data_IF_239558215436
#
_entry.id   IF_239558215436
#
_cell.length_a   1.000
_cell.length_b   1.000
_cell.length_c   1.000
_cell.angle_alpha   90.00
_cell.angle_beta   90.00
_cell.angle_gamma   90.00
#
_symmetry.space_group_name_H-M   'P 1'
#
loop_
_entity.id
_entity.type
_entity.pdbx_description
1 polymer ?
#
# COMPACT_ATOMS: atom_id res chain seq x y z
N UNK A 1 0.10 18.20 7.26
CA UNK A 1 0.26 17.81 6.02
C UNK A 1 1.49 16.26 6.40
N UNK A 2 1.16 15.26 5.59
CA UNK A 2 2.37 13.42 6.22
C UNK A 2 3.55 14.08 4.87
N UNK A 3 4.57 13.12 4.92
CA UNK A 3 5.45 13.28 3.77
C UNK A 3 6.08 11.79 4.27
N UNK A 4 6.15 11.30 3.36
CA UNK A 4 6.47 9.84 3.42
C UNK A 4 7.98 9.64 2.87
N UNK A 5 8.79 9.19 3.92
CA UNK A 5 10.10 8.82 2.94
C UNK A 5 10.40 7.34 2.16
N UNK A 6 10.90 7.03 1.47
CA UNK A 6 11.07 5.61 0.76
C UNK A 6 11.38 4.78 1.62
N UNK A 7 10.31 3.67 1.66
CA UNK A 7 9.89 2.54 2.91
C UNK A 7 9.03 2.85 3.61
N UNK A 8 8.22 4.07 3.92
CA UNK A 8 7.27 4.51 4.81
C UNK A 8 5.74 3.98 3.91
N UNK A 9 4.77 3.79 4.79
CA UNK A 9 3.49 3.50 4.32
C UNK A 9 2.48 4.30 5.13
N UNK A 10 1.32 4.50 4.43
CA UNK A 10 -0.09 4.83 5.74
C UNK A 10 -1.22 3.93 5.01
N UNK A 11 -2.40 3.48 5.96
CA UNK A 11 -2.99 2.62 5.49
C UNK A 11 -4.32 4.01 5.72
N UNK A 12 -5.11 4.13 4.24
CA UNK A 12 -6.38 4.90 4.05
C UNK A 12 -7.79 4.78 4.31
N UNK A 13 -8.14 4.89 5.98
CA UNK A 13 -9.81 4.28 6.50
C UNK A 13 -10.48 4.84 5.12
N UNK A 14 -11.25 4.33 5.89
CA UNK A 14 -12.62 4.72 5.21
C UNK A 14 -13.11 5.43 5.71
N UNK A 15 -14.31 6.88 5.13
CA UNK A 15 -15.02 7.98 6.18
C UNK A 15 -13.71 8.44 6.35
N UNK A 16 -12.54 8.74 6.06
CA UNK A 16 -11.10 10.05 6.03
C UNK A 16 -10.81 10.60 4.66
N UNK A 17 -10.84 11.96 5.19
CA UNK A 17 -10.71 12.53 3.35
C UNK A 17 -8.68 12.67 3.54
N UNK A 18 -8.64 12.13 2.20
CA UNK A 18 -6.85 12.55 2.17
C UNK A 18 -6.74 12.47 0.24
N UNK A 19 -5.61 13.30 0.27
CA UNK A 19 -5.78 13.48 -0.81
C UNK A 19 -3.76 13.24 -1.28
N UNK A 20 -3.15 12.80 -2.31
CA UNK A 20 -1.63 12.96 -2.83
C UNK A 20 -1.54 14.15 -3.46
N UNK A 21 -0.46 14.95 -3.21
CA UNK A 21 -0.28 15.84 -3.49
C UNK A 21 1.10 16.35 -4.04
N UNK A 22 2.11 15.01 -4.05
CA UNK A 22 3.17 15.06 -4.79
C UNK A 22 4.35 13.63 -4.91
N UNK A 23 4.86 13.12 -5.47
CA UNK A 23 5.91 11.85 -5.23
C UNK A 23 5.69 10.53 -6.36
N UNK A 24 5.85 9.68 -6.10
CA UNK A 24 5.12 8.78 -6.65
C UNK A 24 5.72 7.24 -4.97
N UNK A 25 4.33 6.85 -5.22
CA UNK A 25 3.98 5.73 -4.59
C UNK A 25 3.57 3.95 -5.02
N UNK A 26 3.90 3.53 -4.46
CA UNK A 26 3.17 2.05 -4.58
C UNK A 26 1.56 2.10 -3.91
N UNK A 27 0.44 1.68 -4.84
CA UNK A 27 -0.87 1.83 -4.14
C UNK A 27 -1.34 0.41 -4.35
N UNK A 28 -1.79 0.36 -3.45
CA UNK A 28 -2.76 -1.23 -2.94
C UNK A 28 -4.49 -0.88 -2.80
N UNK A 29 -5.43 -1.26 -3.49
CA UNK A 29 -6.66 -0.93 -2.96
C UNK A 29 -7.51 -1.94 -3.57
N UNK A 30 -8.59 -2.48 -2.80
CA UNK A 30 -9.96 -3.05 -2.92
C UNK A 30 -10.33 -2.67 -4.25
N UNK A 31 -11.06 -3.35 -4.87
CA UNK A 31 -11.87 -3.32 -6.41
C UNK A 31 -12.80 -2.26 -5.89
N UNK A 32 -12.45 -1.02 -5.92
CA UNK A 32 -13.83 -0.41 -5.87
C UNK A 32 -13.46 1.23 -6.25
N UNK A 33 -14.72 1.60 -7.09
CA UNK A 33 -14.62 3.49 -7.54
C UNK A 33 -15.35 4.20 -7.41
N UNK A 34 -15.75 3.84 -5.81
CA UNK A 34 -17.07 4.98 -5.10
C UNK A 34 -15.55 6.00 -4.62
N UNK A 35 -15.87 7.03 -5.05
CA UNK A 35 -15.05 8.29 -4.33
C UNK A 35 -16.18 9.45 -4.15
N UNK A 36 -16.13 10.14 -3.30
CA UNK A 36 -16.71 10.68 -2.39
C UNK A 36 -15.30 12.13 -2.55
N UNK A 37 -15.55 13.15 -2.96
CA UNK A 37 -14.90 14.34 -3.59
C UNK A 37 -15.29 15.42 -2.77
N UNK A 38 -13.97 15.94 -1.87
CA UNK A 38 -14.08 16.89 -0.89
C UNK A 38 -13.15 18.37 -0.90
N UNK A 39 -12.60 18.36 -1.85
CA UNK A 39 -11.97 19.46 -2.48
C UNK A 39 -11.20 19.26 -3.71
N UNK A 40 -10.11 20.33 -4.17
CA UNK A 40 -8.92 20.32 -4.58
C UNK A 40 -9.63 19.61 -6.01
N UNK A 41 -10.99 20.23 -6.90
CA UNK A 41 -11.36 19.55 -8.32
C UNK A 41 -12.02 20.36 -8.69
N UNK A 42 -12.25 20.43 -10.07
CA UNK A 42 -13.46 21.56 -10.43
C UNK A 42 -14.99 20.33 -10.41
N UNK A 43 -14.27 19.36 -10.14
CA UNK A 43 -15.83 18.55 -10.49
C UNK A 43 -16.81 18.76 -9.49
N UNK A 44 -18.72 18.32 -9.86
CA UNK A 44 -19.35 18.70 -9.06
C UNK A 44 -18.65 17.62 -7.70
N UNK A 45 -19.52 18.35 -6.33
CA UNK A 45 -19.45 17.69 -4.99
C UNK A 45 -20.38 17.30 -4.37
N UNK A 46 -20.85 16.19 -4.24
CA UNK A 46 -22.20 16.09 -2.89
C UNK A 46 -22.06 16.45 -1.61
N UNK A 47 -22.00 17.31 -1.35
CA UNK A 47 -21.36 18.04 0.07
C UNK A 47 -22.50 17.02 1.07
N UNK A 48 -24.19 16.85 1.03
CA UNK A 48 -24.26 16.36 2.12
C UNK A 48 -24.14 14.87 2.00
N UNK A 49 -23.77 14.34 0.93
CA UNK A 49 -22.88 12.85 0.78
C UNK A 49 -21.52 12.59 1.65
N UNK A 50 -21.01 13.57 1.80
CA UNK A 50 -19.76 13.59 2.54
C UNK A 50 -19.77 13.47 3.65
N UNK A 51 -20.51 14.58 4.13
CA UNK A 51 -20.76 14.78 5.55
C UNK A 51 -21.09 13.73 6.13
N UNK A 52 -22.21 12.83 5.20
CA UNK A 52 -22.80 12.02 5.86
C UNK A 52 -21.45 10.60 6.20
N UNK A 53 -20.67 10.68 5.03
CA UNK A 53 -19.87 9.52 5.24
C UNK A 53 -18.33 9.91 5.32
N UNK A 54 -18.07 10.88 6.18
CA UNK A 54 -17.24 11.57 7.05
C UNK A 54 -16.62 11.13 8.58
N UNK A 55 -15.56 10.88 9.19
CA UNK A 55 -15.51 10.55 10.75
C UNK A 55 -14.83 11.71 10.59
N UNK A 56 -15.50 12.61 11.51
CA UNK A 56 -14.73 13.83 11.90
C UNK A 56 -14.15 13.47 14.00
N UNK A 57 -13.43 12.62 13.01
CA UNK A 57 -12.67 11.92 14.24
C UNK A 57 -10.88 12.80 14.09
N UNK A 58 -9.89 13.41 15.50
CA UNK A 58 -9.26 13.60 15.10
C UNK A 58 -7.92 12.29 15.37
N UNK A 59 -7.10 12.34 13.88
CA UNK A 59 -6.10 11.45 13.89
C UNK A 59 -4.65 12.28 14.48
N UNK A 60 -4.06 11.20 15.86
CA UNK A 60 -2.80 11.97 15.57
C UNK A 60 -1.60 11.68 14.59
N UNK A 61 -0.83 12.66 14.47
CA UNK A 61 0.04 12.26 13.18
C UNK A 61 1.24 11.36 13.57
N UNK A 62 1.67 11.12 15.01
CA UNK A 62 2.35 9.49 15.14
C UNK A 62 1.48 8.00 14.99
N UNK A 63 -0.24 8.15 14.25
CA UNK A 63 -0.56 7.16 14.17
C UNK A 63 -1.25 7.01 13.01
N UNK A 64 -0.78 7.92 11.72
CA UNK A 64 -0.80 7.84 10.37
C UNK A 64 0.16 6.73 9.66
N UNK A 65 1.55 6.38 10.11
CA UNK A 65 1.97 5.47 9.29
C UNK A 65 1.57 4.34 9.99
N UNK A 66 1.32 3.43 9.21
CA UNK A 66 1.71 2.00 9.38
C UNK A 66 2.87 1.38 9.86
N UNK A 67 2.69 0.93 11.31
CA UNK A 67 4.05 0.29 12.01
C UNK A 67 4.48 -1.14 11.05
N UNK A 68 5.29 -1.27 10.33
CA UNK A 68 6.02 -2.99 9.86
C UNK A 68 6.11 -3.84 10.78
N UNK A 69 6.05 -5.22 10.71
CA UNK A 69 6.47 -6.12 11.59
C UNK A 69 7.77 -6.52 10.35
N UNK A 70 8.70 -6.72 11.40
CA UNK A 70 9.83 -7.63 10.21
C UNK A 70 10.37 -8.85 10.65
N UNK A 71 10.26 -9.94 10.06
CA UNK A 71 10.50 -11.31 9.94
C UNK A 71 11.52 -11.74 8.85
N UNK A 72 12.42 -12.04 9.64
CA UNK A 72 13.90 -12.49 8.49
C UNK A 72 13.89 -11.17 7.42
N UNK A 73 13.95 -11.78 5.97
CA UNK A 73 13.90 -10.92 4.54
C UNK A 73 12.54 -9.99 4.90
N UNK A 74 11.48 -10.33 5.56
CA UNK A 74 9.99 -10.28 5.27
C UNK A 74 9.84 -8.83 5.70
N UNK A 75 9.47 -7.91 5.77
CA UNK A 75 8.93 -6.84 6.48
C UNK A 75 7.51 -6.46 5.59
N UNK A 76 6.37 -7.28 6.86
CA UNK A 76 5.17 -7.43 6.43
C UNK A 76 4.54 -5.96 6.88
N UNK A 77 3.63 -5.04 5.80
CA UNK A 77 2.70 -4.01 6.75
C UNK A 77 1.02 -4.39 7.06
N UNK A 78 0.91 -4.66 8.30
CA UNK A 78 -0.69 -5.25 8.55
C UNK A 78 -1.57 -4.54 8.30
N UNK A 79 -2.40 -4.99 7.73
CA UNK A 79 -3.57 -4.35 7.05
C UNK A 79 -5.14 -4.75 7.51
N UNK A 80 -5.49 -3.69 8.44
CA UNK A 80 -6.80 -3.98 9.07
C UNK A 80 -8.45 -4.27 7.81
N UNK A 81 -7.81 -5.38 7.10
CA UNK A 81 -9.05 -5.89 5.65
C UNK A 81 -8.64 -6.77 5.05
N UNK A 82 -9.63 -7.82 5.09
CA UNK A 82 -9.20 -9.15 4.11
C UNK A 82 -8.63 -9.38 2.87
N UNK A 83 -9.08 -8.24 2.23
CA UNK A 83 -9.04 -7.98 0.57
C UNK A 83 -7.57 -7.81 -0.03
N UNK A 84 -6.27 -7.38 1.39
CA UNK A 84 -5.35 -7.82 0.37
C UNK A 84 -4.42 -7.50 1.43
N UNK A 85 -2.80 -7.84 1.15
CA UNK A 85 -1.93 -7.95 2.47
C UNK A 85 -0.82 -7.69 1.90
N UNK A 86 0.35 -6.77 2.18
CA UNK A 86 1.21 -6.24 1.74
C UNK A 86 2.31 -6.19 2.35
N UNK A 87 3.85 -6.74 1.74
CA UNK A 87 4.79 -7.22 2.35
C UNK A 87 6.14 -6.70 1.43
N UNK A 88 7.32 -6.41 1.69
CA UNK A 88 8.74 -6.15 1.38
C UNK A 88 9.73 -7.35 1.62
N UNK A 89 10.12 -8.12 0.84
CA UNK A 89 11.17 -9.00 0.46
C UNK A 89 12.45 -8.54 0.46
N UNK A 90 13.23 -8.79 1.60
CA UNK A 90 14.91 -8.05 1.45
C UNK A 90 15.49 -9.44 -0.04
N UNK A 91 16.09 -8.80 -1.19
CA UNK A 91 16.91 -9.84 -1.65
C UNK A 91 18.37 -9.94 -1.66
N UNK A 92 18.52 -10.95 -1.28
CA UNK A 92 20.21 -11.58 -0.76
C UNK A 92 20.69 -12.66 -2.54
N UNK A 93 22.23 -12.46 -2.03
CA UNK A 93 22.66 -14.01 -3.04
C UNK A 93 21.81 -15.20 -2.41
N UNK A 94 21.61 -15.25 -1.18
CA UNK A 94 20.51 -16.59 -1.04
C UNK A 94 18.96 -16.33 -0.99
N UNK A 95 18.68 -17.73 -2.00
CA UNK A 95 17.18 -17.79 -1.93
C UNK A 95 16.15 -17.74 -0.59
N UNK A 96 15.48 -16.61 -0.92
CA UNK A 96 14.32 -17.14 0.07
C UNK A 96 12.73 -17.67 -0.13
N UNK A 97 12.53 -18.65 0.04
CA UNK A 97 10.94 -19.09 -0.42
C UNK A 97 10.08 -18.01 -0.25
N UNK A 98 9.17 -17.63 -1.03
CA UNK A 98 8.14 -16.59 -1.13
C UNK A 98 6.79 -17.71 -1.29
N UNK A 99 5.86 -17.79 0.24
CA UNK A 99 4.69 -18.64 0.77
C UNK A 99 3.68 -17.75 0.86
N UNK A 100 2.60 -18.24 0.24
CA UNK A 100 1.21 -17.81 0.44
C UNK A 100 0.28 -18.10 0.30
N UNK A 101 -1.08 -18.35 0.69
CA UNK A 101 -2.47 -19.11 0.68
C UNK A 101 -3.23 -18.48 -0.92
N UNK A 102 -2.87 -17.49 -1.25
CA UNK A 102 -3.60 -16.56 -2.53
C UNK A 102 -2.56 -16.27 -3.34
N UNK A 103 -3.79 -15.38 -4.86
CA UNK A 103 -2.58 -15.30 -5.63
C UNK A 103 -1.99 -13.97 -5.07
N UNK A 104 -0.59 -13.54 -5.80
CA UNK A 104 0.29 -12.65 -5.59
C UNK A 104 1.23 -12.24 -6.82
N UNK A 105 0.77 -10.93 -6.46
CA UNK A 105 2.17 -10.03 -7.55
C UNK A 105 3.35 -9.76 -7.35
N UNK A 106 4.49 -9.94 -7.81
CA UNK A 106 5.88 -9.60 -7.14
C UNK A 106 6.41 -8.58 -8.40
N UNK A 107 6.54 -7.28 -7.49
CA UNK A 107 7.06 -6.18 -8.42
C UNK A 107 8.56 -5.75 -7.71
N UNK A 108 9.47 -5.79 -8.84
CA UNK A 108 10.94 -5.60 -8.32
C UNK A 108 10.73 -4.08 -7.85
N UNK A 109 10.98 -3.04 -6.67
CA UNK A 109 11.19 -1.99 -6.50
C UNK A 109 12.19 -1.46 -6.48
N UNK A 110 13.27 -1.81 -6.36
CA UNK A 110 14.71 -1.35 -6.71
C UNK A 110 15.84 -2.86 -6.87
N UNK A 111 16.59 -2.19 -7.48
CA UNK A 111 17.24 -3.74 -8.43
C UNK A 111 17.34 -4.44 -9.30
N UNK A 112 17.32 -6.03 -8.65
CA UNK A 112 16.83 -7.39 -9.65
C UNK A 112 16.36 -8.73 -9.16
N UNK A 113 15.36 -8.99 -8.92
CA UNK A 113 15.02 -10.40 -8.91
C UNK A 113 14.94 -11.04 -9.80
N UNK A 114 15.36 -12.40 -9.17
CA UNK A 114 15.21 -13.59 -10.51
C UNK A 114 14.25 -14.62 -8.87
N UNK A 115 13.26 -15.33 -9.67
CA UNK A 115 12.18 -15.75 -8.91
C UNK A 115 12.42 -17.13 -10.08
N UNK A 116 12.86 -18.25 -9.28
CA UNK A 116 12.28 -19.45 -9.48
C UNK A 116 11.06 -20.38 -9.08
N UNK A 117 10.56 -21.43 -9.53
CA UNK A 117 9.60 -22.45 -9.92
C UNK A 117 9.87 -23.92 -10.28
N UNK A 118 10.51 -24.41 -9.84
CA UNK A 118 10.76 -25.68 -10.12
C UNK A 118 12.19 -25.61 -11.20
N UNK A 119 12.11 -25.90 -12.46
CA UNK A 119 12.88 -25.58 -12.99
C UNK A 119 12.56 -24.07 -13.85
N UNK A 120 11.48 -23.46 -13.98
CA UNK A 120 10.96 -22.35 -14.70
C UNK A 120 11.90 -21.43 -13.66
N UNK A 121 12.38 -20.44 -14.15
CA UNK A 121 13.25 -19.17 -14.40
C UNK A 121 12.38 -17.48 -14.28
N UNK A 122 12.11 -16.38 -13.92
CA UNK A 122 11.56 -15.38 -14.10
C UNK A 122 12.72 -14.64 -13.52
N UNK A 123 13.34 -13.53 -14.62
CA UNK A 123 13.94 -12.57 -14.21
C UNK A 123 13.13 -11.37 -14.28
N UNK A 124 13.08 -10.27 -12.58
CA UNK A 124 12.35 -8.88 -12.91
C UNK A 124 12.96 -7.56 -12.71
N UNK A 125 13.48 -6.89 -13.64
CA UNK A 125 14.12 -5.71 -13.47
C UNK A 125 13.30 -5.14 -12.46
N UNK A 126 13.42 -3.79 -12.30
CA UNK A 126 13.10 -2.42 -11.27
C UNK A 126 12.26 -1.99 -12.09
N UNK A 127 11.05 -1.76 -11.69
CA UNK A 127 9.57 -1.56 -12.32
C UNK A 127 8.34 -2.67 -12.98
#
# INVERSE_FOLDING_TARGET
>A
MVKLNPGEAIFLFAETPHAYLQGVALEVMANSDNVLRAGLTPKYIDIPELVANVKFEAKPANQLLTQPVKQGAELDFPIPVDDFAFSLHDLSDKETTISQQSAAILFCVEGDATLWKGSQQLQLKTG
#
